data_IF_027194095906
#
_entry.id   IF_027194095906
#
_cell.length_a   1.000
_cell.length_b   1.000
_cell.length_c   1.000
_cell.angle_alpha   90.00
_cell.angle_beta   90.00
_cell.angle_gamma   90.00
#
_symmetry.space_group_name_H-M   'P 1'
#
loop_
_entity.id
_entity.type
_entity.pdbx_description
1 polymer ?
#
# COMPACT_ATOMS: atom_id res chain seq x y z
N UNK A 1 18.70 45.55 9.16
CA UNK A 1 18.36 44.99 8.46
C UNK A 1 18.22 46.06 7.29
N UNK A 2 18.57 46.30 6.26
CA UNK A 2 17.98 46.98 5.02
C UNK A 2 16.46 46.62 4.39
N UNK A 3 15.65 47.93 4.53
CA UNK A 3 14.08 47.34 4.44
C UNK A 3 13.96 46.64 3.25
N UNK A 4 14.56 46.64 2.24
CA UNK A 4 14.39 46.14 1.18
C UNK A 4 14.79 44.73 1.46
N UNK A 5 15.69 44.02 2.45
CA UNK A 5 15.66 42.45 2.84
C UNK A 5 14.60 42.33 3.76
N UNK A 6 13.74 42.91 4.22
CA UNK A 6 12.81 42.71 5.36
C UNK A 6 11.20 42.58 4.31
N UNK A 7 11.19 43.04 3.01
CA UNK A 7 10.01 43.15 2.19
C UNK A 7 10.28 41.80 1.61
N UNK A 8 11.11 41.22 0.83
CA UNK A 8 11.63 39.59 0.24
C UNK A 8 11.78 38.70 1.05
N UNK A 9 12.08 38.97 2.35
CA UNK A 9 10.97 37.85 3.30
C UNK A 9 9.98 37.72 3.01
N UNK A 10 9.12 39.09 3.48
CA UNK A 10 7.58 38.59 3.49
C UNK A 10 7.39 38.76 2.55
N UNK A 11 7.46 38.63 1.21
CA UNK A 11 7.33 38.26 -0.10
C UNK A 11 6.91 36.62 -0.26
N UNK A 12 8.63 36.19 0.23
CA UNK A 12 8.57 34.96 0.12
C UNK A 12 7.54 33.95 1.34
N UNK A 13 7.64 34.73 2.49
CA UNK A 13 6.75 33.80 3.69
C UNK A 13 5.21 33.91 2.93
N UNK A 14 4.40 35.08 2.04
CA UNK A 14 3.33 34.83 1.65
C UNK A 14 2.99 34.31 0.69
N UNK A 15 3.59 33.44 0.16
CA UNK A 15 3.89 32.46 -1.21
C UNK A 15 3.80 31.09 -0.68
N UNK A 16 4.56 31.15 0.20
CA UNK A 16 4.28 29.47 0.54
C UNK A 16 3.56 28.92 1.84
N UNK A 17 2.76 29.94 2.27
CA UNK A 17 1.53 29.70 3.07
C UNK A 17 0.25 28.70 2.06
N UNK A 18 -0.10 29.41 1.02
CA UNK A 18 -1.12 28.35 -0.18
C UNK A 18 -0.91 27.13 -0.32
N UNK A 19 0.38 26.07 0.40
CA UNK A 19 -0.22 25.10 -0.01
C UNK A 19 -0.51 23.89 1.18
N UNK A 20 -1.38 24.53 1.81
CA UNK A 20 -2.22 24.13 2.85
C UNK A 20 -3.26 24.10 3.61
N UNK A 21 -3.95 25.11 2.52
CA UNK A 21 -5.37 25.97 2.86
C UNK A 21 -6.63 25.34 2.09
N UNK A 22 -7.50 24.47 2.61
CA UNK A 22 -8.54 23.63 1.68
C UNK A 22 -8.97 23.03 2.50
N UNK A 23 -8.67 22.30 3.93
CA UNK A 23 -9.09 21.14 4.27
C UNK A 23 -10.51 21.68 5.37
N UNK A 24 -11.47 21.52 5.04
CA UNK A 24 -12.33 22.20 6.12
C UNK A 24 -12.95 23.58 5.62
N UNK A 25 -13.07 23.63 4.40
CA UNK A 25 -13.31 24.59 2.77
C UNK A 25 -14.71 24.27 2.99
N UNK A 26 -15.71 24.74 2.93
CA UNK A 26 -17.04 24.40 1.64
C UNK A 26 -16.84 24.61 0.11
N UNK A 27 -16.88 23.28 -0.41
CA UNK A 27 -16.38 22.54 -1.80
C UNK A 27 -15.17 21.58 -1.61
N UNK A 28 -14.69 21.74 -0.48
CA UNK A 28 -13.81 20.57 -0.22
C UNK A 28 -14.42 19.42 -0.51
N UNK A 29 -15.29 18.58 -0.25
CA UNK A 29 -15.99 17.29 -0.77
C UNK A 29 -15.73 17.43 -2.05
N UNK A 30 -16.50 18.57 -2.67
CA UNK A 30 -16.66 18.32 -4.29
C UNK A 30 -15.49 18.57 -4.80
N UNK A 31 -14.56 18.90 -4.34
CA UNK A 31 -12.68 18.98 -4.90
C UNK A 31 -12.52 18.13 -5.34
N UNK A 32 -12.34 16.92 -4.06
CA UNK A 32 -11.94 16.04 -3.49
C UNK A 32 -12.78 14.91 -4.44
N UNK A 33 -13.88 14.55 -4.37
CA UNK A 33 -14.38 13.71 -5.12
C UNK A 33 -14.66 14.01 -7.31
N UNK A 34 -13.97 15.11 -7.47
CA UNK A 34 -13.70 15.45 -8.77
C UNK A 34 -12.54 14.85 -9.16
N UNK A 35 -11.54 15.08 -7.87
CA UNK A 35 -9.87 14.38 -8.34
C UNK A 35 -10.70 12.65 -8.04
N UNK A 36 -10.96 12.47 -7.32
CA UNK A 36 -11.38 10.44 -7.22
C UNK A 36 -11.96 10.35 -8.91
N UNK A 37 -12.70 10.79 -9.26
CA UNK A 37 -13.63 11.10 -10.68
C UNK A 37 -12.21 10.72 -11.54
N UNK A 38 -11.32 11.56 -11.50
CA UNK A 38 -10.11 11.82 -12.84
C UNK A 38 -8.76 10.31 -12.37
N UNK A 39 -8.76 9.96 -11.29
CA UNK A 39 -8.19 9.19 -11.17
C UNK A 39 -8.79 8.37 -11.97
N UNK A 40 -10.26 7.76 -11.96
CA UNK A 40 -10.92 6.90 -12.24
C UNK A 40 -10.94 6.31 -14.07
N UNK A 41 -10.94 7.98 -14.60
CA UNK A 41 -10.47 8.03 -15.74
C UNK A 41 -9.60 7.97 -15.88
N UNK A 42 -8.17 8.11 -15.62
CA UNK A 42 -6.94 7.89 -15.68
C UNK A 42 -6.52 6.30 -15.53
N UNK A 43 -7.76 5.61 -15.18
CA UNK A 43 -7.38 3.88 -14.96
C UNK A 43 -6.55 3.57 -13.51
N UNK A 44 -6.58 4.75 -13.26
CA UNK A 44 -5.79 4.69 -11.40
C UNK A 44 -6.78 4.33 -10.51
N UNK A 45 -7.12 2.98 -10.65
CA UNK A 45 -8.34 2.16 -9.54
C UNK A 45 -8.13 2.63 -8.23
N UNK A 46 -6.89 2.11 -7.90
CA UNK A 46 -6.58 2.15 -6.18
C UNK A 46 -6.53 3.64 -5.63
N UNK A 47 -6.02 4.59 -6.39
CA UNK A 47 -5.83 6.22 -6.32
C UNK A 47 -7.77 6.17 -6.10
N UNK A 48 -8.16 6.23 -6.73
CA UNK A 48 -9.83 6.19 -7.14
C UNK A 48 -10.81 5.34 -6.26
N UNK A 49 -10.53 4.38 -5.75
CA UNK A 49 -11.20 3.95 -4.42
C UNK A 49 -11.10 4.36 -3.37
N UNK A 50 -9.71 4.61 -2.85
CA UNK A 50 -8.98 5.63 -1.84
C UNK A 50 -9.99 6.93 -1.63
N UNK A 51 -10.19 7.75 -2.85
CA UNK A 51 -10.86 9.24 -3.04
C UNK A 51 -12.21 8.66 -3.07
N UNK A 52 -13.09 8.27 -3.13
CA UNK A 52 -13.88 7.86 -3.22
C UNK A 52 -14.50 7.84 -1.46
N UNK A 53 -13.69 6.54 -1.14
CA UNK A 53 -13.55 6.28 -0.04
C UNK A 53 -13.67 7.58 1.39
N UNK A 54 -12.55 8.38 1.19
CA UNK A 54 -12.15 9.20 1.57
C UNK A 54 -12.98 10.52 1.48
N UNK A 55 -13.91 10.93 0.55
CA UNK A 55 -15.22 11.71 0.48
C UNK A 55 -16.47 11.47 1.17
N UNK A 56 -16.31 10.06 1.61
CA UNK A 56 -17.65 9.48 2.24
C UNK A 56 -17.47 9.78 3.20
N UNK A 57 -15.94 9.26 3.76
CA UNK A 57 -15.39 9.49 5.61
C UNK A 57 -15.44 10.80 5.73
N UNK A 58 -14.73 11.93 4.78
CA UNK A 58 -15.23 13.31 5.11
C UNK A 58 -16.57 13.93 5.80
N UNK A 59 -17.51 13.56 4.72
CA UNK A 59 -18.40 13.62 5.28
C UNK A 59 -19.38 12.93 4.67
N UNK A 60 -20.85 12.39 5.75
CA UNK A 60 -21.55 11.38 4.88
C UNK A 60 -22.78 11.92 4.51
N UNK A 61 -22.83 12.85 3.53
CA UNK A 61 -23.93 13.91 2.59
C UNK A 61 -24.50 12.69 1.64
N UNK A 62 -25.32 13.30 0.86
CA UNK A 62 -26.14 12.38 -0.53
C UNK A 62 -24.29 11.84 -1.07
N UNK A 63 -23.48 13.29 -1.71
CA UNK A 63 -22.47 13.13 -2.26
C UNK A 63 -21.13 12.21 -1.55
N UNK A 64 -21.04 12.31 -0.60
CA UNK A 64 -20.45 11.04 0.40
C UNK A 64 -21.03 9.44 0.53
N UNK A 65 -22.31 9.30 0.23
CA UNK A 65 -22.74 8.17 -0.18
C UNK A 65 -23.06 7.59 -1.23
N UNK A 66 -22.87 8.31 -2.07
CA UNK A 66 -22.38 8.14 -3.89
C UNK A 66 -21.04 7.91 -3.91
N UNK A 67 -20.43 8.33 -3.27
CA UNK A 67 -18.93 8.25 -3.43
C UNK A 67 -18.62 6.89 -2.65
N UNK A 68 -19.52 6.51 -1.45
CA UNK A 68 -18.55 5.10 -1.07
C UNK A 68 -19.00 4.09 -2.13
N UNK A 69 -20.20 4.00 -2.35
CA UNK A 69 -21.07 3.32 -3.61
C UNK A 69 -20.01 3.27 -4.56
N UNK A 70 -19.82 4.10 -5.00
CA UNK A 70 -18.02 4.24 -6.50
C UNK A 70 -17.26 3.31 -5.69
N UNK A 71 -16.86 4.15 -4.34
CA UNK A 71 -15.77 2.89 -4.59
C UNK A 71 -15.84 2.01 -4.01
N UNK A 72 -16.85 1.18 -3.57
CA UNK A 72 -16.85 -0.07 -3.25
C UNK A 72 -17.49 -0.71 -5.23
N UNK A 73 -18.05 -0.20 -5.60
CA UNK A 73 -18.08 -1.13 -7.27
C UNK A 73 -16.68 -1.57 -7.97
N UNK A 74 -15.73 -0.09 -7.82
CA UNK A 74 -14.60 -0.22 -8.17
C UNK A 74 -13.47 -1.09 -7.50
N UNK A 75 -13.32 -1.57 -6.23
CA UNK A 75 -12.56 -2.06 -5.37
C UNK A 75 -12.63 -3.56 -5.55
N UNK A 76 -13.35 -4.45 -6.29
CA UNK A 76 -12.90 -5.59 -6.93
C UNK A 76 -11.69 -6.02 -8.20
N UNK A 77 -12.13 -4.68 -8.77
CA UNK A 77 -11.48 -4.08 -9.86
C UNK A 77 -9.75 -3.86 -9.43
N UNK A 78 -9.59 -3.24 -8.55
CA UNK A 78 -8.51 -2.43 -8.33
C UNK A 78 -7.96 -3.71 -7.15
N UNK A 79 -8.19 -4.57 -6.55
CA UNK A 79 -7.91 -5.99 -5.80
C UNK A 79 -7.01 -6.73 -6.89
N UNK A 80 -7.82 -7.07 -8.06
CA UNK A 80 -7.52 -7.94 -8.99
C UNK A 80 -6.23 -7.70 -9.48
N UNK A 81 -6.42 -5.82 -10.26
CA UNK A 81 -5.11 -5.16 -10.81
C UNK A 81 -3.71 -5.40 -9.75
N UNK A 82 -3.90 -5.45 -8.09
CA UNK A 82 -2.85 -5.55 -7.41
C UNK A 82 -2.24 -7.00 -7.44
N UNK A 83 -3.38 -8.24 -7.57
CA UNK A 83 -2.81 -9.62 -7.56
C UNK A 83 -2.32 -9.66 -8.97
N UNK A 84 -2.76 -9.27 -9.72
CA UNK A 84 -1.99 -9.34 -11.20
C UNK A 84 -0.47 -8.44 -11.39
N UNK A 85 -0.55 -7.90 -10.75
CA UNK A 85 0.91 -7.22 -10.76
C UNK A 85 1.99 -7.56 -9.73
N UNK A 86 1.77 -8.71 -8.74
CA UNK A 86 2.77 -9.52 -8.06
C UNK A 86 2.74 -10.93 -8.09
N UNK A 87 1.91 -11.31 -9.23
CA UNK A 87 2.12 -12.58 -9.92
C UNK A 87 3.45 -13.10 -9.98
N UNK A 88 3.89 -13.72 -9.47
CA UNK A 88 5.30 -14.77 -9.82
C UNK A 88 6.22 -15.23 -9.01
N UNK A 89 7.64 -15.60 -9.60
CA UNK A 89 8.34 -16.31 -8.45
C UNK A 89 9.18 -14.93 -8.10
N UNK A 90 9.76 -14.90 -6.83
CA UNK A 90 10.58 -14.31 -6.30
C UNK A 90 11.15 -14.95 -5.11
N UNK A 91 13.07 -14.15 -5.15
CA UNK A 91 13.81 -14.91 -3.86
C UNK A 91 14.19 -13.52 -3.40
N UNK A 92 13.73 -13.77 -2.14
CA UNK A 92 14.24 -12.78 -1.29
C UNK A 92 15.67 -12.23 -0.82
N UNK A 93 15.84 -10.85 -1.19
CA UNK A 93 16.96 -10.28 -1.53
C UNK A 93 17.49 -9.20 -0.06
N UNK A 94 16.57 -8.92 0.48
CA UNK A 94 17.19 -8.22 1.31
C UNK A 94 15.92 -8.00 2.59
N UNK A 95 15.92 -8.10 3.83
CA UNK A 95 14.71 -8.07 5.28
C UNK A 95 15.14 -7.09 6.24
N UNK A 96 14.32 -6.52 6.79
CA UNK A 96 14.93 -5.48 7.97
C UNK A 96 13.35 -5.34 8.24
N UNK A 97 13.67 -3.87 8.50
CA UNK A 97 12.49 -2.64 9.04
C UNK A 97 12.74 -1.01 8.78
N UNK A 98 11.70 -0.30 9.02
CA UNK A 98 11.82 1.44 8.46
C UNK A 98 13.09 1.71 9.57
N UNK A 99 13.65 0.48 10.37
CA UNK A 99 15.89 0.96 10.93
C UNK A 99 16.35 0.89 10.20
N UNK A 100 16.04 -0.44 9.64
CA UNK A 100 17.63 -0.71 8.52
C UNK A 100 17.35 -2.30 7.66
N UNK A 101 18.01 -1.88 6.58
CA UNK A 101 17.75 -3.48 5.96
C UNK A 101 19.10 -4.60 5.91
N UNK A 102 19.01 -5.34 5.61
CA UNK A 102 20.17 -6.55 5.76
C UNK A 102 19.97 -7.20 4.28
N UNK A 103 21.01 -7.66 3.81
CA UNK A 103 20.84 -8.39 2.17
C UNK A 103 20.93 -9.75 2.97
N UNK A 104 20.17 -10.62 2.32
CA UNK A 104 19.95 -12.11 2.00
C UNK A 104 21.58 -12.61 1.34
N UNK A 105 22.42 -13.10 2.48
CA UNK A 105 23.85 -13.47 1.86
C UNK A 105 24.11 -14.86 2.19
N UNK A 106 22.81 -15.83 2.79
CA UNK A 106 22.63 -17.10 3.08
C UNK A 106 23.39 -17.84 1.65
N UNK A 107 24.63 -18.68 1.70
CA UNK A 107 24.68 -19.71 1.09
C UNK A 107 24.19 -20.87 0.65
N UNK A 108 23.71 -21.44 1.50
CA UNK A 108 22.80 -23.10 1.97
C UNK A 108 21.56 -22.70 0.96
N UNK A 109 21.13 -21.78 1.38
CA UNK A 109 19.04 -21.68 1.48
C UNK A 109 19.04 -20.33 0.95
N UNK A 110 18.12 -20.55 0.05
CA UNK A 110 17.32 -18.91 -0.22
C UNK A 110 15.72 -19.26 0.09
N UNK A 111 15.60 -18.13 0.41
CA UNK A 111 14.11 -17.85 0.87
C UNK A 111 13.18 -17.54 -0.66
N UNK A 112 12.36 -18.69 -1.14
CA UNK A 112 11.55 -17.80 -2.12
C UNK A 112 9.94 -17.68 -1.72
N UNK A 113 9.03 -16.75 -2.46
CA UNK A 113 7.90 -16.83 -2.44
C UNK A 113 7.50 -16.81 -3.78
N UNK A 114 6.98 -17.76 -3.82
CA UNK A 114 5.60 -18.44 -5.58
C UNK A 114 3.99 -17.25 -4.81
N UNK A 115 3.56 -16.59 -5.70
CA UNK A 115 2.73 -15.79 -6.23
C UNK A 115 1.75 -15.99 -6.80
N UNK A 116 0.84 -17.12 -7.08
CA UNK A 116 -0.30 -17.42 -7.38
C UNK A 116 -1.68 -16.59 -7.03
N UNK A 117 -2.67 -16.42 -8.31
CA UNK A 117 -3.74 -15.67 -7.98
C UNK A 117 -4.67 -15.94 -6.47
N UNK A 118 -4.66 -17.01 -6.45
CA UNK A 118 -5.65 -17.13 -4.63
C UNK A 118 -4.69 -18.16 -3.56
N UNK A 119 -3.16 -17.65 -3.95
CA UNK A 119 -2.02 -18.38 -3.13
C UNK A 119 -1.07 -18.08 -2.81
N UNK A 120 -0.29 -17.46 -1.96
CA UNK A 120 1.46 -17.25 -1.12
C UNK A 120 1.83 -18.34 -0.94
N UNK A 121 2.86 -18.73 -1.25
CA UNK A 121 3.96 -20.13 -1.17
C UNK A 121 5.08 -19.91 -0.94
N UNK A 122 5.81 -19.70 0.53
CA UNK A 122 6.78 -19.42 1.09
C UNK A 122 8.12 -21.06 1.25
N UNK A 123 8.90 -21.29 -0.13
CA UNK A 123 10.08 -22.24 0.44
C UNK A 123 11.11 -21.83 0.81
N UNK A 124 11.85 -22.74 1.15
CA UNK A 124 13.32 -22.81 1.08
C UNK A 124 13.83 -23.89 0.23
N UNK A 125 15.26 -23.00 -0.57
CA UNK A 125 15.45 -23.94 -1.52
C UNK A 125 17.03 -23.64 -1.49
N UNK A 126 17.39 -25.39 -0.96
CA UNK A 126 18.63 -25.60 -0.88
C UNK A 126 19.52 -25.61 -2.05
N UNK A 127 20.30 -24.46 -1.77
CA UNK A 127 21.13 -24.63 -3.19
C UNK A 127 22.30 -25.48 -3.55
N UNK A 128 22.64 -26.70 -2.92
CA UNK A 128 23.72 -27.67 -2.95
C UNK A 128 22.51 -28.62 -3.68
N UNK A 129 21.34 -29.28 -3.06
CA UNK A 129 20.64 -30.03 -3.57
C UNK A 129 19.71 -29.55 -4.89
N UNK A 130 19.39 -28.54 -4.82
CA UNK A 130 18.25 -28.13 -5.33
C UNK A 130 16.86 -28.45 -4.75
N UNK A 131 16.80 -29.11 -3.48
CA UNK A 131 15.38 -29.53 -3.09
C UNK A 131 15.10 -27.92 -2.68
N UNK A 132 13.38 -27.85 -2.93
CA UNK A 132 12.58 -26.97 -2.33
C UNK A 132 11.66 -27.36 -1.41
N UNK A 133 11.33 -26.91 -0.20
CA UNK A 133 10.74 -27.33 0.69
C UNK A 133 9.73 -26.17 1.23
N UNK A 134 8.76 -26.67 0.81
CA UNK A 134 7.80 -25.73 1.29
C UNK A 134 7.49 -25.14 3.13
N UNK A 135 7.90 -23.84 3.41
CA UNK A 135 7.99 -23.70 5.00
C UNK A 135 6.33 -22.95 5.30
N UNK A 136 5.79 -22.46 4.43
CA UNK A 136 4.42 -21.62 4.45
C UNK A 136 3.45 -21.61 3.49
N UNK A 137 1.98 -21.63 3.68
CA UNK A 137 1.30 -21.74 2.33
C UNK A 137 0.08 -20.44 3.07
N UNK A 138 -0.06 -19.35 1.92
CA UNK A 138 -0.86 -18.75 2.56
C UNK A 138 -2.39 -18.55 2.02
N UNK A 139 -3.97 -17.99 1.81
CA UNK A 139 -4.52 -17.74 0.88
C UNK A 139 -4.34 -16.21 0.46
N UNK A 140 -4.64 -15.64 -0.99
CA UNK A 140 -5.04 -14.86 -1.22
C UNK A 140 -6.48 -13.66 -0.78
N UNK A 141 -6.57 -13.49 0.44
CA UNK A 141 -7.36 -12.71 0.74
C UNK A 141 -7.07 -11.24 1.64
N UNK A 142 -8.14 -10.09 1.04
CA UNK A 142 -7.79 -8.81 1.17
C UNK A 142 -8.44 -8.85 2.52
N UNK A 143 -8.01 -8.04 2.66
CA UNK A 143 -8.94 -7.72 4.33
C UNK A 143 -10.20 -7.10 4.44
N UNK A 144 -11.27 -7.59 5.50
CA UNK A 144 -12.71 -6.74 5.33
C UNK A 144 -12.38 -5.62 6.24
N UNK A 145 -11.19 -5.19 6.63
CA UNK A 145 -11.29 -3.71 7.38
C UNK A 145 -11.15 -2.34 6.68
N UNK A 146 -11.67 -1.55 6.52
CA UNK A 146 -11.68 -0.32 5.77
C UNK A 146 -11.25 1.19 6.86
N UNK A 147 -9.89 1.30 6.28
CA UNK A 147 -9.44 3.00 6.29
C UNK A 147 -8.45 3.79 5.91
N UNK A 148 -8.67 5.01 5.57
CA UNK A 148 -8.31 5.76 4.97
C UNK A 148 -6.68 5.41 5.02
N UNK A 149 -5.95 4.67 5.57
CA UNK A 149 -4.59 4.27 5.68
C UNK A 149 -4.15 3.76 4.62
N UNK A 150 -4.59 3.11 3.64
CA UNK A 150 -4.74 2.08 2.64
C UNK A 150 -4.57 0.43 2.67
N UNK A 151 -5.12 0.28 3.96
CA UNK A 151 -5.82 -0.81 4.14
C UNK A 151 -6.26 -1.33 3.48
N UNK A 152 -7.63 -1.68 2.26
CA UNK A 152 -8.38 -1.85 1.16
C UNK A 152 -7.44 -3.25 0.33
N UNK A 153 -5.81 -2.96 0.43
CA UNK A 153 -4.82 -3.35 -0.27
C UNK A 153 -4.55 -4.40 0.35
N UNK A 154 -4.54 -4.57 1.77
CA UNK A 154 -3.99 -5.25 2.44
C UNK A 154 -4.27 -6.64 2.15
N UNK A 155 -3.21 -7.92 2.34
CA UNK A 155 -3.80 -8.99 2.38
C UNK A 155 -3.69 -9.57 4.26
N UNK A 156 -4.80 -10.25 4.29
CA UNK A 156 -4.68 -10.82 5.81
C UNK A 156 -4.12 -12.35 5.53
N UNK A 157 -3.33 -12.86 6.51
CA UNK A 157 -2.94 -14.15 6.74
C UNK A 157 -3.46 -15.39 7.73
N UNK A 158 -3.20 -16.17 7.40
CA UNK A 158 -3.71 -17.24 8.57
C UNK A 158 -3.83 -16.96 10.29
N UNK A 159 -2.51 -16.14 10.20
CA UNK A 159 -2.05 -15.61 11.78
C UNK A 159 -2.41 -14.72 12.11
N UNK A 160 -3.75 -14.14 11.25
CA UNK A 160 -4.35 -12.84 11.35
C UNK A 160 -3.33 -11.38 10.94
N UNK A 161 -1.98 -11.58 10.58
CA UNK A 161 -1.18 -10.56 10.08
C UNK A 161 -1.58 -9.86 9.03
N UNK A 162 -1.61 -8.38 8.98
CA UNK A 162 -1.73 -7.75 7.55
C UNK A 162 -0.22 -7.33 6.73
N UNK A 163 -0.61 -7.83 5.60
CA UNK A 163 0.73 -7.53 4.45
C UNK A 163 0.38 -6.78 3.49
N UNK A 164 1.20 -5.09 3.24
CA UNK A 164 0.92 -4.69 1.80
C UNK A 164 2.05 -4.88 0.75
N UNK A 165 1.53 -5.54 -0.39
CA UNK A 165 2.25 -5.70 -1.35
C UNK A 165 2.85 -4.80 -2.22
N UNK A 166 3.34 -4.16 -2.58
CA UNK A 166 4.07 -3.34 -3.26
C UNK A 166 5.29 -3.55 -4.42
N UNK A 167 5.28 -3.52 -5.97
CA UNK A 167 5.78 -3.89 -7.32
C UNK A 167 6.16 -2.79 -7.67
N UNK A 168 7.30 -2.63 -7.37
CA UNK A 168 7.72 -1.16 -8.44
C UNK A 168 8.72 -1.66 -9.65
N UNK A 169 7.57 -1.27 -10.54
CA UNK A 169 8.26 -1.89 -12.19
C UNK A 169 9.52 -1.51 -12.76
N UNK A 170 9.70 -0.32 -12.19
CA UNK A 170 11.55 0.41 -12.26
C UNK A 170 12.61 -0.38 -11.90
N UNK A 171 12.80 -1.13 -10.71
CA UNK A 171 13.57 -1.81 -10.26
C UNK A 171 13.42 -3.30 -10.29
N UNK A 172 12.18 -3.76 -10.64
CA UNK A 172 11.36 -5.23 -10.69
C UNK A 172 12.07 -5.94 -9.67
N UNK A 173 11.42 -5.23 -8.53
CA UNK A 173 11.36 -5.93 -7.34
C UNK A 173 10.17 -5.55 -6.44
N UNK A 174 9.88 -6.54 -5.68
CA UNK A 174 8.40 -6.77 -5.27
C UNK A 174 8.93 -6.29 -3.28
N UNK A 175 8.38 -5.49 -2.70
CA UNK A 175 8.39 -4.78 -1.13
C UNK A 175 7.01 -5.45 -0.53
N UNK A 176 7.05 -6.18 0.49
CA UNK A 176 6.56 -7.03 1.68
C UNK A 176 6.57 -5.74 2.83
N UNK A 177 5.50 -5.45 3.26
CA UNK A 177 5.08 -5.30 4.62
C UNK A 177 4.25 -5.84 5.42
N UNK A 178 4.81 -5.22 6.68
CA UNK A 178 3.91 -6.21 7.79
C UNK A 178 3.37 -4.65 8.07
N UNK A 179 2.12 -4.40 8.11
CA UNK A 179 1.02 -3.25 8.32
C UNK A 179 0.28 -3.18 10.11
N UNK A 180 0.14 -4.67 10.19
CA UNK A 180 -0.32 -4.84 11.39
C UNK A 180 -0.94 -6.34 11.67
N UNK A 181 -1.91 -6.48 12.91
CA UNK A 181 -3.14 -7.59 12.82
C UNK A 181 -4.48 -7.07 12.64
N UNK A 182 -5.02 -8.03 11.75
CA UNK A 182 -6.54 -8.06 12.10
C UNK A 182 -6.93 -8.56 13.33
N UNK A 183 -7.50 -8.48 13.87
CA UNK A 183 -8.59 -8.50 14.87
C UNK A 183 -10.11 -8.35 15.24
N UNK A 184 -10.96 -8.87 15.74
CA UNK A 184 -12.53 -8.60 15.90
C UNK A 184 -13.24 -6.80 16.09
N UNK A 185 -12.03 -6.54 17.14
CA UNK A 185 -12.18 -4.40 17.03
C UNK A 185 -12.05 -3.91 16.63
N UNK A 186 -10.90 -4.42 15.21
CA UNK A 186 -10.72 -4.15 13.96
C UNK A 186 -9.08 -4.28 13.72
N UNK A 187 -8.20 -3.12 13.61
CA UNK A 187 -6.50 -3.11 13.56
C UNK A 187 -6.11 -3.11 14.75
N UNK A 188 -4.28 -3.83 14.62
CA UNK A 188 -3.71 -3.11 15.34
C UNK A 188 -2.94 -2.19 14.78
N UNK A 189 -1.91 -1.38 15.02
CA UNK A 189 -1.32 -0.47 14.09
C UNK A 189 0.30 -0.97 14.61
N UNK A 190 1.35 -0.86 13.80
CA UNK A 190 2.58 -0.96 13.78
C UNK A 190 3.39 0.32 13.63
N UNK A 191 3.51 0.85 14.93
CA UNK A 191 4.34 2.11 15.06
C UNK A 191 5.48 2.59 14.46
N UNK A 192 6.56 1.30 14.45
CA UNK A 192 7.68 0.84 14.20
C UNK A 192 8.45 -0.28 14.25
N UNK A 193 9.24 -0.58 13.36
CA UNK A 193 9.85 -1.96 14.00
C UNK A 193 9.08 -2.65 12.71
N UNK A 194 7.98 -2.27 11.53
CA UNK A 194 7.54 -3.14 10.61
C UNK A 194 8.31 -4.28 9.97
N UNK A 195 8.26 -5.13 10.32
CA UNK A 195 9.17 -6.38 9.23
C UNK A 195 8.66 -5.62 7.73
N UNK A 196 10.01 -5.77 7.30
CA UNK A 196 9.89 -5.61 5.64
C UNK A 196 10.85 -6.68 4.96
N UNK A 197 10.45 -7.04 3.64
CA UNK A 197 10.95 -8.22 3.05
C UNK A 197 11.34 -7.53 1.24
N UNK A 198 12.40 -7.33 0.74
CA UNK A 198 12.45 -6.83 -0.39
C UNK A 198 12.78 -8.50 -1.37
N UNK A 199 12.57 -8.42 -2.24
CA UNK A 199 12.30 -9.62 -3.58
C UNK A 199 13.05 -9.14 -4.81
N UNK A 200 13.51 -10.04 -5.22
CA UNK A 200 13.69 -10.07 -6.86
C UNK A 200 13.11 -11.12 -7.59
N UNK A 201 12.64 -10.54 -8.32
CA UNK A 201 12.17 -11.49 -9.40
C UNK A 201 12.95 -12.61 -10.01
N UNK A 202 12.25 -13.59 -10.13
CA UNK A 202 13.41 -15.07 -11.11
C UNK A 202 12.48 -15.27 -12.49
N UNK A 203 11.23 -15.10 -12.32
CA UNK A 203 10.67 -15.70 -13.43
C UNK A 203 8.77 -14.51 -13.31
#
# INVERSE_FOLDING_TARGET
MPMKSLITIIFAFTFLQNFAQGYGQDGYQEKRYREAVEDLKNNELERAVMGFYFVNSYRTNELGVIALKKSDSILPFAQHNIRKKIIGKWILSESGSNWGFKKENDSIVKKLLVIEYDKFSFYDLNLKTNEMTLTKSEKSLFTKNRDMRGLLFDFVFSDKTLWSFHYNEKTKTLKQIMTGEDSENGRSEMVCGNPEFIYTKIE
#
